data_IF_881184086348
#
_entry.id   IF_881184086348
#
_cell.length_a   1.000
_cell.length_b   1.000
_cell.length_c   1.000
_cell.angle_alpha   90.00
_cell.angle_beta   90.00
_cell.angle_gamma   90.00
#
_symmetry.space_group_name_H-M   'P 1'
#
loop_
_entity.id
_entity.type
_entity.pdbx_description
1 polymer ?
#
# COMPACT_ATOMS: atom_id res chain seq x y z
N UNK A 1 9.13 -16.15 -10.88
CA UNK A 1 9.31 -15.26 -9.27
C UNK A 1 8.01 -15.48 -8.50
N UNK A 2 8.24 -15.73 -7.59
CA UNK A 2 7.25 -15.79 -6.34
C UNK A 2 7.18 -14.69 -5.50
N UNK A 3 6.18 -13.80 -5.63
CA UNK A 3 6.45 -12.73 -4.30
C UNK A 3 5.44 -12.99 -3.69
N UNK A 4 5.75 -13.07 -2.38
CA UNK A 4 5.17 -12.94 -1.15
C UNK A 4 4.75 -11.60 -0.36
N UNK A 5 3.55 -11.40 0.12
CA UNK A 5 3.06 -9.67 0.67
C UNK A 5 2.35 -10.22 1.78
N UNK A 6 3.22 -10.00 2.65
CA UNK A 6 2.86 -9.93 4.42
C UNK A 6 2.42 -8.18 4.92
N UNK A 7 1.05 -8.35 5.16
CA UNK A 7 0.38 -7.48 6.04
C UNK A 7 1.32 -7.32 7.49
N UNK A 8 2.02 -6.16 7.67
CA UNK A 8 3.22 -5.73 8.75
C UNK A 8 2.36 -4.80 10.05
N UNK A 9 1.77 -3.99 9.65
CA UNK A 9 1.06 -2.99 10.41
C UNK A 9 -0.66 -2.54 9.73
N UNK A 10 -1.39 -2.32 11.02
CA UNK A 10 -2.35 -1.09 10.48
C UNK A 10 -2.48 -0.21 11.61
N UNK A 11 -2.12 0.97 11.43
CA UNK A 11 -2.58 1.95 12.61
C UNK A 11 -2.97 2.79 12.21
N UNK A 12 -4.09 3.51 12.93
CA UNK A 12 -5.10 4.45 13.09
C UNK A 12 -3.81 5.93 13.42
N UNK A 13 -4.37 6.74 12.02
CA UNK A 13 -2.99 7.86 12.64
C UNK A 13 -3.81 9.07 12.52
N UNK A 14 -4.71 9.39 13.02
CA UNK A 14 -5.76 10.10 13.30
C UNK A 14 -7.08 10.26 12.65
N UNK A 15 -7.48 12.25 12.07
CA UNK A 15 -8.53 11.98 11.40
C UNK A 15 -8.34 12.98 10.19
N UNK A 16 -8.74 12.69 9.04
CA UNK A 16 -8.33 13.82 8.46
C UNK A 16 -9.85 14.70 7.53
N UNK A 17 -9.77 15.32 6.95
CA UNK A 17 -10.78 16.05 6.62
C UNK A 17 -11.35 15.67 5.14
N UNK A 18 -12.67 15.30 4.93
CA UNK A 18 -13.61 14.98 3.55
C UNK A 18 -14.35 16.00 3.71
N UNK A 19 -14.94 16.06 2.74
CA UNK A 19 -16.36 16.37 1.97
C UNK A 19 -17.40 15.77 2.80
N UNK A 20 -17.45 14.57 3.54
CA UNK A 20 -18.47 14.46 4.51
C UNK A 20 -18.22 14.73 6.25
N UNK A 21 -17.29 15.31 6.22
CA UNK A 21 -17.12 15.68 7.66
C UNK A 21 -15.63 14.78 7.53
N UNK A 22 -15.14 14.96 9.42
CA UNK A 22 -13.94 14.20 9.24
C UNK A 22 -13.98 12.56 8.98
N UNK A 23 -13.08 11.72 8.98
CA UNK A 23 -13.08 10.38 8.99
C UNK A 23 -11.54 9.72 9.36
N UNK A 24 -11.58 8.79 9.44
CA UNK A 24 -10.21 7.83 10.32
C UNK A 24 -9.31 8.24 9.38
N UNK A 25 -8.09 8.29 9.38
CA UNK A 25 -7.03 7.95 8.54
C UNK A 25 -5.83 6.79 9.27
N UNK A 26 -5.40 6.33 8.45
CA UNK A 26 -4.85 5.22 8.50
C UNK A 26 -3.70 4.98 7.72
N UNK A 27 -2.75 4.04 8.03
CA UNK A 27 -1.46 4.12 7.55
C UNK A 27 -1.23 2.01 7.82
N UNK A 28 -1.24 1.53 6.31
CA UNK A 28 -1.00 0.11 6.58
C UNK A 28 0.19 0.03 5.64
N UNK A 29 1.31 -1.07 6.33
CA UNK A 29 2.56 -1.21 5.69
C UNK A 29 2.52 -2.81 5.20
N UNK A 30 2.89 -3.58 4.11
CA UNK A 30 2.90 -4.77 3.86
C UNK A 30 4.77 -4.88 3.14
N UNK A 31 5.01 -5.67 3.89
CA UNK A 31 6.20 -6.30 3.10
C UNK A 31 6.38 -7.39 2.03
N UNK A 32 6.92 -6.70 1.01
CA UNK A 32 7.05 -7.58 -0.07
C UNK A 32 8.35 -8.43 -0.53
N UNK A 33 8.51 -9.92 -0.37
CA UNK A 33 9.40 -10.68 -0.36
C UNK A 33 9.33 -11.67 -1.28
N UNK A 34 10.94 -11.71 -1.74
CA UNK A 34 10.95 -13.27 -2.40
C UNK A 34 12.03 -13.93 -2.31
N UNK A 35 11.76 -15.19 -1.20
CA UNK A 35 13.32 -15.75 -1.36
C UNK A 35 14.48 -15.04 -0.58
N UNK A 36 14.39 -14.11 0.43
CA UNK A 36 15.88 -13.39 0.92
C UNK A 36 16.11 -12.40 -0.36
N UNK A 37 16.01 -12.83 -1.46
CA UNK A 37 16.74 -12.30 -2.42
C UNK A 37 16.33 -10.52 -2.76
N UNK A 38 15.54 -10.32 -2.73
CA UNK A 38 14.28 -9.52 -2.82
C UNK A 38 13.55 -8.81 -2.10
N UNK A 39 13.48 -7.56 -1.60
CA UNK A 39 12.89 -7.02 -0.45
C UNK A 39 12.32 -5.51 -0.52
N UNK A 40 11.03 -5.53 -0.20
CA UNK A 40 10.72 -3.97 -0.16
C UNK A 40 9.25 -3.92 1.03
N UNK A 41 9.57 -2.62 1.41
CA UNK A 41 8.66 -2.24 2.51
C UNK A 41 7.61 -0.90 1.58
N UNK A 42 6.82 -1.49 1.65
CA UNK A 42 5.35 -0.14 1.10
C UNK A 42 4.52 0.68 2.21
N UNK A 43 4.55 1.53 2.88
CA UNK A 43 3.16 2.18 3.40
C UNK A 43 3.07 2.95 2.33
N UNK A 44 1.06 2.32 2.92
CA UNK A 44 -0.03 2.91 2.25
C UNK A 44 -0.68 3.70 3.19
N UNK A 45 -0.92 5.14 2.94
CA UNK A 45 -1.50 5.98 3.31
C UNK A 45 -3.34 6.31 3.14
N UNK A 46 -4.09 6.09 3.80
CA UNK A 46 -5.84 6.21 3.36
C UNK A 46 -6.45 6.63 4.59
N UNK A 47 -7.67 7.42 3.92
CA UNK A 47 -9.20 7.60 4.45
C UNK A 47 -9.86 7.55 4.86
N UNK A 48 -10.97 7.27 5.62
CA UNK A 48 -12.32 6.86 5.05
C UNK A 48 -12.76 5.54 6.31
N UNK A 49 -12.26 4.19 5.82
CA UNK A 49 -12.87 3.17 6.74
C UNK A 49 -12.27 3.28 8.18
N UNK A 50 -13.56 3.06 8.96
CA UNK A 50 -14.22 3.23 10.05
C UNK A 50 -12.89 1.96 10.95
N UNK A 51 -12.53 0.74 10.45
CA UNK A 51 -12.28 -0.47 11.04
C UNK A 51 -10.73 -0.64 10.78
N UNK A 52 -9.80 -1.62 11.39
CA UNK A 52 -8.84 -1.91 10.92
C UNK A 52 -8.62 -3.11 10.14
N UNK A 53 -9.77 -3.73 9.49
CA UNK A 53 -10.42 -4.87 8.71
C UNK A 53 -10.29 -4.36 7.45
N UNK A 54 -11.38 -2.95 7.61
CA UNK A 54 -11.64 -2.47 6.09
C UNK A 54 -10.65 -1.78 5.49
N UNK A 55 -9.82 -0.93 6.35
CA UNK A 55 -8.37 -0.22 6.58
C UNK A 55 -7.33 -1.24 5.24
N UNK A 56 -7.26 -2.64 6.07
CA UNK A 56 -6.36 -2.96 5.60
C UNK A 56 -6.59 -3.83 3.61
N UNK A 57 -8.16 -3.89 3.67
CA UNK A 57 -8.87 -4.34 2.39
C UNK A 57 -8.43 -3.61 1.53
N UNK A 58 -9.23 -1.75 1.83
CA UNK A 58 -8.74 -1.00 0.83
C UNK A 58 -7.26 -0.45 0.62
N UNK A 59 -6.25 -1.10 1.65
CA UNK A 59 -5.14 -0.91 1.09
C UNK A 59 -4.64 -1.78 0.35
N UNK A 60 -5.17 -3.10 0.64
CA UNK A 60 -4.64 -4.08 -0.57
C UNK A 60 -4.91 -4.07 -1.89
N UNK A 61 -6.12 -3.21 -1.79
CA UNK A 61 -7.04 -2.95 -3.48
C UNK A 61 -5.65 -2.02 -3.94
N UNK A 62 -5.26 -0.57 -3.17
CA UNK A 62 -4.60 0.20 -3.52
C UNK A 62 -3.14 0.12 -4.07
N UNK A 63 -2.55 -0.88 -3.10
CA UNK A 63 -1.30 -2.10 -3.42
C UNK A 63 -1.38 -2.77 -4.75
N UNK A 64 -2.52 -3.43 -5.17
CA UNK A 64 -2.65 -3.78 -6.52
C UNK A 64 -2.50 -2.93 -7.36
N UNK A 65 -3.49 -1.91 -7.55
CA UNK A 65 -2.83 -0.65 -8.60
C UNK A 65 -2.06 -0.66 -8.43
N UNK A 66 -1.45 -0.23 -7.69
CA UNK A 66 0.03 0.72 -7.41
C UNK A 66 0.86 0.13 -8.40
N UNK A 67 0.64 -1.73 -7.87
CA UNK A 67 1.92 -2.51 -8.05
C UNK A 67 1.43 -2.53 -9.32
N UNK A 68 0.55 -2.39 -10.24
CA UNK A 68 0.44 -2.70 -11.79
C UNK A 68 0.61 -1.35 -12.32
N UNK A 69 0.63 -0.57 -12.21
CA UNK A 69 1.42 0.71 -12.68
C UNK A 69 2.68 0.94 -12.77
N UNK A 70 3.30 0.55 -11.38
CA UNK A 70 4.79 0.19 -11.05
C UNK A 70 5.01 -0.74 -12.09
N UNK A 71 4.57 -1.78 -12.35
CA UNK A 71 5.14 -2.25 -13.75
C UNK A 71 5.07 -2.00 -14.81
N UNK A 72 3.76 -1.27 -15.17
CA UNK A 72 3.88 -0.50 -16.56
C UNK A 72 4.76 0.18 -16.65
N UNK A 73 5.28 1.09 -15.76
CA UNK A 73 5.95 2.21 -16.02
C UNK A 73 7.58 1.76 -15.72
N UNK A 74 7.92 0.46 -14.94
CA UNK A 74 9.47 -0.24 -14.96
C UNK A 74 9.88 -0.80 -16.57
N UNK A 75 8.39 -1.43 -17.40
CA UNK A 75 8.48 -1.73 -18.86
C UNK A 75 9.29 -0.37 -19.86
N UNK A 76 8.19 0.74 -19.20
CA UNK A 76 8.93 2.13 -20.24
C UNK A 76 10.24 2.52 -19.72
N UNK A 77 10.88 2.77 -18.33
CA UNK A 77 12.18 2.81 -18.38
C UNK A 77 12.70 2.31 -19.21
N UNK A 78 13.88 3.64 -19.35
CA UNK A 78 15.09 3.00 -20.04
C UNK A 78 16.12 4.08 -19.45
N UNK A 79 17.00 3.45 -19.16
CA UNK A 79 18.66 3.47 -18.50
C UNK A 79 19.38 4.88 -19.58
N UNK A 80 19.34 5.88 -19.19
CA UNK A 80 20.64 6.96 -20.02
C UNK A 80 21.94 6.41 -19.44
N UNK A 81 22.71 6.11 -20.60
CA UNK A 81 24.50 6.26 -20.36
C UNK A 81 24.94 6.85 -20.61
#
# INVERSE_FOLDING_TARGET
MTVQITPKSTQHTGMATSTEGSVAAWEVTFELDENESLYAAIDIRLAGPPTHHEARQKALKILQIFLNDACEAAKKYQFSN
#
